data_IF_726087042580
#
_entry.id   IF_726087042580
#
_cell.length_a   1.000
_cell.length_b   1.000
_cell.length_c   1.000
_cell.angle_alpha   90.00
_cell.angle_beta   90.00
_cell.angle_gamma   90.00
#
_symmetry.space_group_name_H-M   'P 1'
#
loop_
_entity.id
_entity.type
_entity.pdbx_description
1 polymer ?
#
# COMPACT_ATOMS: atom_id res chain seq x y z
N UNK A 1 65.00 24.55 -33.04
CA UNK A 1 64.18 23.86 -31.54
C UNK A 1 64.64 23.71 -30.58
N UNK A 2 64.98 23.97 -29.42
CA UNK A 2 66.04 22.99 -28.48
C UNK A 2 65.18 22.02 -27.88
N UNK A 3 66.08 21.32 -27.69
CA UNK A 3 65.82 19.67 -27.08
C UNK A 3 64.75 19.46 -25.59
N UNK A 4 65.35 20.99 -24.85
CA UNK A 4 65.12 20.92 -23.64
C UNK A 4 63.62 21.44 -23.97
N UNK A 5 63.35 22.31 -24.50
CA UNK A 5 61.89 22.49 -25.25
C UNK A 5 60.91 21.55 -25.15
N UNK A 6 60.75 20.84 -26.08
CA UNK A 6 60.33 19.67 -25.88
C UNK A 6 60.36 18.39 -25.04
N UNK A 7 61.13 18.15 -24.00
CA UNK A 7 61.54 16.91 -23.04
C UNK A 7 60.38 18.24 -22.11
N UNK A 8 60.55 19.39 -21.19
CA UNK A 8 59.36 20.23 -20.55
C UNK A 8 58.01 19.99 -20.98
N UNK A 9 57.63 20.30 -22.42
CA UNK A 9 56.67 20.35 -22.96
C UNK A 9 55.91 19.17 -22.07
N UNK A 10 56.54 17.99 -23.05
CA UNK A 10 56.16 16.56 -22.76
C UNK A 10 55.78 16.60 -21.39
N UNK A 11 56.63 16.99 -20.28
CA UNK A 11 56.58 16.27 -19.15
C UNK A 11 55.14 17.19 -18.49
N UNK A 12 55.01 18.39 -18.96
CA UNK A 12 54.43 19.21 -19.24
C UNK A 12 52.14 18.85 -19.41
N UNK A 13 52.61 18.12 -20.14
CA UNK A 13 51.15 17.52 -20.59
C UNK A 13 51.05 16.32 -19.95
N UNK A 14 51.78 15.27 -19.85
CA UNK A 14 52.07 14.24 -18.72
C UNK A 14 50.99 15.05 -17.42
N UNK A 15 51.90 15.78 -16.88
CA UNK A 15 51.00 16.38 -15.49
C UNK A 15 49.56 17.47 -15.55
N UNK A 16 49.79 17.56 -16.46
CA UNK A 16 48.25 18.12 -16.87
C UNK A 16 46.89 16.89 -16.86
N UNK A 17 47.61 15.69 -17.79
CA UNK A 17 46.91 14.43 -18.17
C UNK A 17 46.31 14.10 -16.58
N UNK A 18 47.56 13.77 -15.45
CA UNK A 18 47.72 13.24 -14.18
C UNK A 18 46.63 14.00 -13.43
N UNK A 19 46.29 15.24 -13.79
CA UNK A 19 45.66 16.47 -12.41
C UNK A 19 44.35 16.19 -13.21
N UNK A 20 43.98 16.05 -14.45
CA UNK A 20 42.53 15.75 -15.31
C UNK A 20 42.16 14.50 -15.00
N UNK A 21 42.73 13.53 -15.01
CA UNK A 21 42.30 12.02 -14.07
C UNK A 21 42.17 12.06 -12.96
N UNK A 22 43.22 12.73 -12.18
CA UNK A 22 42.75 12.97 -10.63
C UNK A 22 41.47 13.77 -10.37
N UNK A 23 41.04 14.40 -11.34
CA UNK A 23 39.76 15.70 -11.02
C UNK A 23 38.69 14.35 -11.43
N UNK A 24 38.50 14.17 -12.34
CA UNK A 24 37.46 12.85 -13.10
C UNK A 24 37.58 11.67 -12.11
N UNK A 25 38.51 11.29 -11.66
CA UNK A 25 38.03 10.40 -10.43
C UNK A 25 37.31 10.53 -8.89
N UNK A 26 37.96 11.69 -8.26
CA UNK A 26 37.38 13.01 -7.77
C UNK A 26 35.70 13.20 -8.07
N UNK A 27 35.31 13.32 -8.66
CA UNK A 27 34.07 13.60 -9.52
C UNK A 27 33.46 12.54 -9.11
N UNK A 28 33.99 11.52 -10.05
CA UNK A 28 32.92 10.12 -9.91
C UNK A 28 32.55 9.71 -8.69
N UNK A 29 33.48 9.70 -7.72
CA UNK A 29 33.56 9.12 -6.29
C UNK A 29 32.43 9.80 -5.51
N UNK A 30 32.39 11.68 -5.59
CA UNK A 30 31.72 12.21 -5.12
C UNK A 30 30.30 12.45 -5.46
N UNK A 31 29.92 11.87 -6.73
CA UNK A 31 28.87 11.90 -7.88
C UNK A 31 28.02 10.51 -7.24
N UNK A 32 28.68 9.09 -7.32
CA UNK A 32 28.71 8.10 -6.65
C UNK A 32 28.46 8.09 -5.55
N UNK A 33 29.31 8.88 -4.55
CA UNK A 33 28.45 8.69 -2.80
C UNK A 33 27.74 9.17 -2.71
N UNK A 34 26.97 10.45 -3.56
CA UNK A 34 25.57 11.31 -3.35
C UNK A 34 25.13 10.48 -3.66
N UNK A 35 24.29 9.27 -4.27
CA UNK A 35 23.95 8.28 -4.83
C UNK A 35 23.61 7.22 -4.11
N UNK A 36 24.58 6.41 -3.22
CA UNK A 36 25.23 5.84 -2.77
C UNK A 36 24.60 5.83 -1.03
N UNK A 37 24.34 6.89 -0.88
CA UNK A 37 24.19 7.98 0.62
C UNK A 37 23.16 7.46 0.80
N UNK A 38 22.20 8.10 -0.58
CA UNK A 38 20.81 8.00 -0.05
C UNK A 38 19.89 6.71 0.03
N UNK A 39 20.50 5.31 -0.56
CA UNK A 39 20.04 4.36 -0.79
C UNK A 39 20.46 3.70 0.70
N UNK A 40 21.59 4.05 1.04
CA UNK A 40 22.42 3.34 1.99
C UNK A 40 21.81 3.67 3.49
N UNK A 41 21.30 5.29 3.60
CA UNK A 41 20.59 6.14 4.68
C UNK A 41 19.49 5.13 5.06
N UNK A 42 18.58 4.75 3.87
CA UNK A 42 17.19 3.85 3.88
C UNK A 42 17.48 2.53 4.87
N UNK A 43 18.71 1.79 4.69
CA UNK A 43 18.50 0.85 5.29
C UNK A 43 19.47 0.70 6.66
N UNK A 44 20.18 1.59 6.96
CA UNK A 44 21.04 1.19 7.85
C UNK A 44 19.96 2.16 9.12
N UNK A 45 18.98 3.38 8.49
CA UNK A 45 18.32 4.41 9.25
C UNK A 45 17.08 2.94 9.62
N UNK A 46 16.44 2.07 9.33
CA UNK A 46 15.85 0.76 10.02
C UNK A 46 15.99 -0.22 10.98
N UNK A 47 17.56 -0.62 10.91
CA UNK A 47 18.32 -1.26 12.00
C UNK A 47 18.64 -0.68 12.88
N UNK A 48 19.34 0.81 12.94
CA UNK A 48 19.98 1.51 13.75
C UNK A 48 18.27 2.40 14.81
N UNK A 49 17.63 2.41 14.18
CA UNK A 49 15.77 2.66 14.88
C UNK A 49 15.28 1.59 15.58
N UNK A 50 15.32 0.62 15.17
CA UNK A 50 14.82 -0.70 15.98
C UNK A 50 15.80 -1.01 17.35
N UNK A 51 17.44 -0.77 17.34
CA UNK A 51 17.92 -0.96 18.52
C UNK A 51 17.70 0.34 19.12
N UNK A 52 17.80 1.11 18.65
CA UNK A 52 17.75 2.58 19.41
C UNK A 52 16.15 2.15 19.94
N UNK A 53 15.08 1.98 19.98
CA UNK A 53 13.72 1.65 20.22
C UNK A 53 14.09 0.46 21.00
N UNK A 54 15.42 -0.60 21.25
CA UNK A 54 15.44 -0.92 22.56
C UNK A 54 16.13 -0.57 23.63
N UNK A 55 16.11 1.13 23.84
CA UNK A 55 16.77 2.05 24.97
C UNK A 55 15.53 2.06 25.86
N UNK A 56 15.19 1.85 27.38
CA UNK A 56 14.53 1.83 28.28
C UNK A 56 14.19 3.23 28.50
N UNK A 57 15.20 4.49 28.34
CA UNK A 57 14.99 5.58 28.18
C UNK A 57 14.17 6.48 27.53
N UNK A 58 13.74 7.40 27.42
CA UNK A 58 12.65 8.83 27.29
C UNK A 58 12.84 8.75 25.40
N UNK A 59 14.03 8.37 25.33
CA UNK A 59 14.64 8.38 23.66
C UNK A 59 14.61 7.43 23.20
N UNK A 60 14.38 5.95 23.49
CA UNK A 60 13.72 4.59 22.82
C UNK A 60 12.24 4.84 22.96
N UNK A 61 11.55 5.21 24.06
CA UNK A 61 10.01 5.75 23.58
C UNK A 61 9.99 6.35 22.62
N UNK A 62 10.89 8.02 22.49
CA UNK A 62 10.71 8.29 21.68
C UNK A 62 10.84 7.68 19.68
N UNK A 63 11.57 6.57 19.76
CA UNK A 63 12.11 6.28 19.11
C UNK A 63 10.99 5.21 18.39
N UNK A 64 10.01 4.77 19.51
CA UNK A 64 9.67 3.32 19.36
C UNK A 64 8.13 4.40 18.59
N UNK A 65 7.51 5.40 19.33
CA UNK A 65 6.64 6.15 19.05
C UNK A 65 6.71 6.68 17.01
N UNK A 66 8.08 6.98 16.80
CA UNK A 66 8.32 6.90 15.27
C UNK A 66 7.95 5.91 14.65
N UNK A 67 8.39 4.51 14.85
CA UNK A 67 8.25 3.23 14.27
C UNK A 67 6.66 3.17 14.50
N UNK A 68 5.87 3.12 15.33
CA UNK A 68 4.41 2.44 15.56
C UNK A 68 3.54 3.76 14.34
N UNK A 69 4.14 5.36 14.50
CA UNK A 69 3.37 6.48 13.83
C UNK A 69 3.63 5.75 12.19
N UNK A 70 5.08 5.80 11.71
CA UNK A 70 5.22 5.45 10.52
C UNK A 70 4.38 3.83 9.96
N UNK A 71 4.19 2.95 11.09
CA UNK A 71 3.19 1.82 10.56
C UNK A 71 1.99 2.04 9.85
N UNK A 72 1.14 2.77 11.33
CA UNK A 72 -0.33 2.93 11.48
C UNK A 72 -0.44 4.28 10.81
N UNK A 73 0.23 4.27 9.79
CA UNK A 73 0.05 5.85 8.46
C UNK A 73 0.04 4.92 7.30
N UNK A 74 1.24 4.14 7.59
CA UNK A 74 1.31 3.10 6.04
C UNK A 74 0.35 2.09 6.09
N UNK A 75 0.29 1.46 6.73
CA UNK A 75 -1.38 0.58 6.93
C UNK A 75 -2.57 1.00 6.71
N UNK A 76 -2.61 2.41 6.97
CA UNK A 76 -4.37 3.15 6.55
C UNK A 76 -4.00 3.63 5.14
N UNK A 77 -2.65 4.07 4.89
CA UNK A 77 -2.61 4.70 3.30
C UNK A 77 -2.86 3.45 2.50
N UNK A 78 -1.95 2.41 2.68
CA UNK A 78 -2.57 1.12 1.92
C UNK A 78 -4.23 0.55 2.06
N UNK A 79 -4.68 0.70 3.22
CA UNK A 79 -6.00 0.64 3.55
C UNK A 79 -6.96 1.57 1.90
N UNK A 80 -6.58 2.26 2.00
CA UNK A 80 -7.08 3.90 1.75
C UNK A 80 -7.15 3.44 0.04
N UNK A 81 -5.90 3.17 -0.51
CA UNK A 81 -5.40 3.11 -1.90
C UNK A 81 -5.86 1.08 -2.37
N UNK A 82 -6.28 0.64 -1.30
CA UNK A 82 -6.90 -0.67 -2.15
C UNK A 82 -8.45 -0.41 -1.96
N UNK A 83 -9.16 0.44 -1.00
CA UNK A 83 -10.31 0.81 -1.33
C UNK A 83 -10.68 1.49 -2.52
N UNK A 84 -9.76 2.40 -2.99
CA UNK A 84 -10.10 3.29 -3.91
C UNK A 84 -9.74 2.53 -5.12
N UNK A 85 -8.71 1.38 -5.33
CA UNK A 85 -8.87 0.53 -6.46
C UNK A 85 -9.92 -0.32 -6.70
N UNK A 86 -10.59 -0.48 -5.55
CA UNK A 86 -11.99 -1.46 -5.53
C UNK A 86 -13.32 -0.16 -5.66
N UNK A 87 -12.57 0.71 -6.43
CA UNK A 87 -13.66 1.46 -6.63
C UNK A 87 -14.82 2.25 -5.70
N UNK A 88 -14.36 2.12 -4.63
CA UNK A 88 -15.30 2.98 -3.77
C UNK A 88 -15.28 4.40 -3.73
N UNK A 89 -16.34 4.60 -3.24
CA UNK A 89 -17.03 6.12 -3.44
C UNK A 89 -15.93 7.10 -2.43
N UNK A 90 -14.61 7.43 -1.74
CA UNK A 90 -14.01 7.67 -0.83
C UNK A 90 -14.31 9.07 -0.61
N UNK A 91 -14.81 9.89 -1.27
CA UNK A 91 -14.51 11.13 -1.50
C UNK A 91 -13.45 12.00 -0.91
N UNK A 92 -13.32 12.78 -0.08
CA UNK A 92 -11.99 13.47 0.37
C UNK A 92 -10.96 12.71 0.93
N UNK A 93 -11.61 11.42 1.83
CA UNK A 93 -10.32 10.55 1.97
C UNK A 93 -8.86 10.22 1.95
N UNK A 94 -8.68 10.25 0.67
CA UNK A 94 -7.74 10.55 -0.17
C UNK A 94 -6.66 11.78 0.40
N UNK A 95 -7.40 12.82 0.26
CA UNK A 95 -7.24 13.93 0.44
C UNK A 95 -6.45 14.13 1.79
N UNK A 96 -7.39 14.10 2.67
CA UNK A 96 -6.97 13.99 4.75
C UNK A 96 -6.19 12.78 4.78
N UNK A 97 -5.84 11.79 4.32
CA UNK A 97 -4.81 10.92 4.16
C UNK A 97 -3.94 11.32 4.18
N UNK A 98 -3.42 11.93 2.88
CA UNK A 98 -2.47 13.44 2.76
C UNK A 98 -2.26 14.06 3.46
N UNK A 99 -2.94 14.86 4.14
CA UNK A 99 -2.85 15.72 5.05
C UNK A 99 -2.33 15.23 6.31
N UNK A 100 -3.39 14.05 6.70
CA UNK A 100 -2.56 13.16 8.19
C UNK A 100 -1.20 12.81 8.01
N UNK A 101 -0.64 12.24 6.69
CA UNK A 101 0.75 11.99 6.38
C UNK A 101 1.80 13.30 6.38
N UNK A 102 1.45 14.31 6.09
CA UNK A 102 2.31 15.60 6.71
C UNK A 102 2.53 15.79 7.85
N UNK A 103 1.67 15.61 8.34
CA UNK A 103 1.33 15.67 10.39
C UNK A 103 2.09 14.64 10.80
N UNK A 104 2.05 13.16 10.13
CA UNK A 104 2.71 12.61 11.04
C UNK A 104 4.03 13.01 10.01
N UNK A 105 5.17 12.79 9.06
CA UNK A 105 5.88 13.40 8.69
C UNK A 105 6.64 14.42 9.55
N UNK A 106 5.72 15.26 10.06
CA UNK A 106 5.97 16.71 11.36
C UNK A 106 6.72 16.17 12.61
N UNK A 107 5.73 15.21 13.22
CA UNK A 107 5.44 14.68 14.60
C UNK A 107 6.66 13.63 14.37
N UNK A 108 6.97 13.07 13.32
CA UNK A 108 8.35 12.34 13.17
C UNK A 108 9.76 12.53 13.29
N UNK A 109 9.99 14.06 12.44
CA UNK A 109 10.72 14.57 12.73
C UNK A 109 11.03 15.18 14.13
N UNK A 110 10.17 16.16 14.89
CA UNK A 110 9.60 16.39 16.48
C UNK A 110 10.41 15.13 17.09
N UNK A 111 9.73 13.89 17.37
CA UNK A 111 10.45 13.14 18.03
C UNK A 111 11.77 12.47 17.56
N UNK A 112 12.42 12.80 16.60
CA UNK A 112 13.29 12.62 16.01
C UNK A 112 14.52 13.48 16.84
N UNK A 113 14.17 14.42 16.66
CA UNK A 113 14.67 15.35 17.23
C UNK A 113 14.95 15.65 18.77
N UNK A 114 13.73 15.21 19.26
CA UNK A 114 13.64 14.98 20.93
C UNK A 114 14.64 13.64 20.99
N UNK A 115 14.68 12.85 20.51
CA UNK A 115 15.38 11.96 20.92
C UNK A 115 16.85 11.63 20.92
N UNK A 116 17.35 12.64 19.70
CA UNK A 116 18.55 12.69 19.98
C UNK A 116 19.13 14.10 21.02
N UNK A 117 18.52 14.50 21.28
CA UNK A 117 18.57 15.77 22.48
C UNK A 117 18.77 14.82 23.75
N UNK A 118 17.46 14.21 23.98
CA UNK A 118 17.79 12.99 25.42
C UNK A 118 18.98 12.28 25.54
N UNK A 119 19.93 11.43 24.19
CA UNK A 119 20.45 11.10 24.68
C UNK A 119 22.00 12.30 24.62
N UNK A 120 22.00 13.09 24.18
CA UNK A 120 23.01 14.03 24.67
C UNK A 120 23.06 14.69 25.47
N UNK A 121 22.08 15.45 26.06
CA UNK A 121 22.07 15.75 27.46
C UNK A 121 21.26 15.51 28.53
N UNK A 122 21.38 15.09 29.56
CA UNK A 122 20.34 14.37 30.84
C UNK A 122 19.49 15.31 31.21
N UNK A 123 19.13 17.05 30.63
CA UNK A 123 18.53 18.02 30.81
C UNK A 123 17.82 18.00 29.57
N UNK A 124 16.30 17.28 29.93
CA UNK A 124 15.54 17.24 28.67
C UNK A 124 14.21 17.67 29.01
N UNK A 125 13.72 17.96 28.32
CA UNK A 125 12.06 18.90 28.54
C UNK A 125 11.03 17.70 28.32
N UNK A 126 10.68 17.32 29.58
CA UNK A 126 9.45 16.34 29.76
C UNK A 126 8.07 17.14 29.32
N UNK A 127 7.80 18.26 29.56
CA UNK A 127 6.64 18.60 28.84
C UNK A 127 6.62 18.73 27.58
N UNK A 128 8.19 18.63 26.95
CA UNK A 128 7.88 18.69 25.67
C UNK A 128 7.54 17.04 25.13
N UNK A 129 8.25 16.02 25.57
CA UNK A 129 7.70 14.45 25.73
C UNK A 129 6.41 14.07 25.39
N UNK A 130 5.69 15.05 26.58
CA UNK A 130 4.02 14.84 27.12
C UNK A 130 3.06 15.35 25.64
N UNK A 131 3.42 16.26 25.42
CA UNK A 131 2.75 17.08 23.87
C UNK A 131 3.00 16.18 22.56
N UNK A 132 4.30 15.34 22.66
CA UNK A 132 4.72 14.43 21.27
C UNK A 132 3.74 13.71 21.90
N UNK A 133 3.12 13.04 22.74
CA UNK A 133 2.67 12.06 23.12
C UNK A 133 1.43 11.72 22.70
N UNK A 134 1.22 12.91 23.22
CA UNK A 134 -0.48 13.48 22.61
C UNK A 134 -0.88 14.04 21.49
N UNK A 135 0.46 14.45 21.05
CA UNK A 135 0.09 14.69 19.42
C UNK A 135 -0.08 12.81 18.55
N UNK A 136 1.19 12.11 18.99
CA UNK A 136 0.99 10.59 18.58
C UNK A 136 0.00 10.29 18.80
N UNK A 137 -0.83 10.34 19.68
CA UNK A 137 -2.66 9.64 20.56
C UNK A 137 -3.66 9.77 19.16
N UNK A 138 -3.34 11.74 19.45
CA UNK A 138 -4.65 12.38 18.25
C UNK A 138 -4.40 11.35 16.50
N UNK A 139 -3.08 11.28 16.33
CA UNK A 139 -2.54 10.80 14.70
C UNK A 139 -3.06 9.23 14.83
N UNK A 140 -2.73 8.44 15.45
CA UNK A 140 -2.87 7.29 15.89
C UNK A 140 -4.35 6.61 15.84
N UNK A 141 -5.01 7.46 16.56
CA UNK A 141 -6.53 7.29 17.11
C UNK A 141 -6.90 7.69 15.50
N UNK A 142 -6.74 9.03 15.00
CA UNK A 142 -7.42 9.28 13.37
C UNK A 142 -7.22 7.96 12.31
N UNK A 143 -6.22 7.77 12.50
CA UNK A 143 -5.45 6.46 11.56
C UNK A 143 -6.58 4.89 11.94
N UNK A 144 -6.58 4.92 12.86
CA UNK A 144 -7.39 3.47 13.49
C UNK A 144 -8.80 4.38 13.23
N UNK A 145 -9.32 5.19 13.44
CA UNK A 145 -10.85 5.48 13.20
C UNK A 145 -11.28 5.32 11.35
N UNK A 146 -10.22 5.60 10.53
CA UNK A 146 -10.24 5.77 9.46
C UNK A 146 -10.56 4.43 8.46
N UNK A 147 -9.38 3.33 9.24
CA UNK A 147 -9.19 1.97 9.05
C UNK A 147 -10.68 1.44 9.34
N UNK A 148 -11.19 1.62 10.22
CA UNK A 148 -12.89 1.31 11.06
C UNK A 148 -14.24 1.90 10.19
N UNK A 149 -13.83 2.75 9.80
CA UNK A 149 -14.81 3.37 9.21
C UNK A 149 -14.63 2.62 7.17
N UNK A 150 -13.63 2.18 7.02
CA UNK A 150 -13.24 1.39 5.39
C UNK A 150 -14.04 0.34 5.84
N UNK A 151 -13.30 -0.38 7.11
CA UNK A 151 -14.02 -1.98 7.21
C UNK A 151 -15.67 -1.79 7.38
N UNK A 152 -16.35 -1.21 7.87
CA UNK A 152 -17.48 -0.71 7.98
C UNK A 152 -18.06 -0.38 6.54
N UNK A 153 -17.69 -0.01 5.82
CA UNK A 153 -18.12 0.37 4.15
C UNK A 153 -17.62 -0.27 3.19
N UNK A 154 -17.00 -1.86 3.41
CA UNK A 154 -16.77 -2.64 3.58
C UNK A 154 -17.73 -3.35 3.77
N UNK A 155 -18.05 -3.88 4.71
CA UNK A 155 -19.30 -5.19 5.03
C UNK A 155 -20.56 -4.11 4.30
N UNK A 156 -21.01 -2.90 4.35
CA UNK A 156 -21.94 -2.92 3.72
C UNK A 156 -22.20 -2.87 2.07
N UNK A 157 -20.85 -2.55 1.37
CA UNK A 157 -20.56 -3.08 -0.02
C UNK A 157 -20.98 -4.83 -0.20
N UNK A 158 -19.88 -5.66 0.78
CA UNK A 158 -20.20 -6.99 0.80
C UNK A 158 -21.86 -7.56 0.90
N UNK A 159 -22.39 -6.96 1.75
CA UNK A 159 -23.98 -7.45 2.78
C UNK A 159 -24.70 -7.03 1.03
N UNK A 160 -24.91 -5.76 0.06
CA UNK A 160 -25.68 -5.55 -0.92
C UNK A 160 -25.54 -6.30 -1.80
N UNK A 161 -24.13 -6.59 -1.98
CA UNK A 161 -24.11 -7.98 -3.47
C UNK A 161 -24.43 -9.74 -2.81
N UNK A 162 -24.27 -9.87 -1.55
CA UNK A 162 -25.46 -10.95 -0.95
C UNK A 162 -26.64 -10.88 -1.65
N UNK A 163 -27.49 -9.80 -1.10
CA UNK A 163 -28.45 -9.77 -1.06
C UNK A 163 -28.94 -9.38 -2.80
N UNK A 164 -27.94 -8.98 -3.34
CA UNK A 164 -28.22 -9.21 -5.09
C UNK A 164 -28.43 -10.71 -4.90
N UNK A 165 -27.26 -11.27 -5.10
CA UNK A 165 -26.93 -12.61 -5.28
C UNK A 165 -28.35 -13.03 -5.35
N UNK A 166 -28.53 -13.51 -3.70
CA UNK A 166 -29.75 -13.99 -3.13
C UNK A 166 -31.36 -13.62 -4.20
N UNK A 167 -31.08 -12.25 -3.98
CA UNK A 167 -32.22 -11.74 -5.29
C UNK A 167 -32.84 -13.02 -6.29
N UNK A 168 -31.94 -12.80 -6.75
CA UNK A 168 -31.50 -13.42 -8.33
C UNK A 168 -31.39 -15.25 -7.99
N UNK A 169 -30.90 -15.84 -6.98
CA UNK A 169 -31.17 -16.84 -6.79
C UNK A 169 -32.51 -17.10 -6.63
N UNK A 170 -33.78 -16.61 -5.87
CA UNK A 170 -34.67 -16.89 -5.94
C UNK A 170 -35.48 -16.80 -6.55
N UNK A 171 -35.58 -15.56 -7.35
CA UNK A 171 -35.80 -15.19 -8.77
C UNK A 171 -35.79 -16.43 -9.48
N UNK A 172 -34.85 -17.22 -9.60
CA UNK A 172 -34.21 -18.38 -10.28
C UNK A 172 -34.79 -19.54 -10.25
N UNK A 173 -34.92 -19.62 -8.46
CA UNK A 173 -35.87 -21.12 -8.31
C UNK A 173 -37.17 -20.91 -8.28
N UNK A 174 -37.71 -19.60 -8.04
CA UNK A 174 -39.55 -19.27 -8.36
C UNK A 174 -39.35 -19.65 -10.23
N UNK A 175 -38.60 -19.33 -10.95
CA UNK A 175 -38.78 -19.17 -12.58
C UNK A 175 -38.67 -20.91 -12.62
N UNK A 176 -37.90 -21.82 -12.19
CA UNK A 176 -37.83 -23.56 -12.24
C UNK A 176 -39.03 -24.03 -11.42
N UNK A 177 -39.69 -23.44 -10.33
CA UNK A 177 -41.17 -23.68 -9.27
C UNK A 177 -41.98 -23.64 -10.76
N UNK A 178 -42.19 -22.53 -11.43
CA UNK A 178 -43.22 -22.28 -12.32
C UNK A 178 -43.18 -22.74 -13.71
N UNK A 179 -42.03 -23.32 -14.19
CA UNK A 179 -41.99 -23.98 -15.20
C UNK A 179 -43.07 -25.24 -15.36
N UNK A 180 -44.03 -25.69 -16.17
CA UNK A 180 -45.09 -26.54 -16.26
C UNK A 180 -43.95 -27.73 -16.37
N UNK A 181 -43.52 -28.77 -14.68
CA UNK A 181 -43.74 -30.30 -15.09
C UNK A 181 -44.83 -30.72 -15.95
N UNK A 182 -44.20 -30.53 -17.44
CA UNK A 182 -45.33 -31.78 -17.83
C UNK A 182 -45.28 -33.17 -17.38
N UNK A 183 -46.37 -33.83 -16.76
CA UNK A 183 -46.02 -35.29 -15.82
C UNK A 183 -45.78 -35.77 -16.92
N UNK A 184 -44.18 -36.45 -16.58
CA UNK A 184 -43.50 -37.69 -17.51
C UNK A 184 -44.90 -38.65 -17.87
N UNK A 185 -45.78 -38.91 -17.23
CA UNK A 185 -46.93 -39.49 -17.51
C UNK A 185 -47.87 -39.19 -18.53
N UNK A 186 -47.99 -37.86 -18.52
CA UNK A 186 -48.91 -37.34 -19.51
C UNK A 186 -48.21 -37.32 -20.68
N UNK A 187 -46.87 -37.24 -21.02
CA UNK A 187 -46.46 -37.27 -22.30
C UNK A 187 -46.55 -38.63 -22.69
N UNK A 188 -46.28 -39.37 -21.96
CA UNK A 188 -46.50 -41.35 -22.37
C UNK A 188 -47.60 -41.74 -22.95
N UNK A 189 -48.79 -40.95 -22.49
CA UNK A 189 -50.17 -41.37 -22.91
C UNK A 189 -50.35 -40.57 -23.83
N UNK A 190 -49.81 -39.02 -24.23
CA UNK A 190 -49.82 -38.81 -25.54
C UNK A 190 -49.12 -39.37 -26.60
N UNK A 191 -47.78 -40.01 -26.46
CA UNK A 191 -47.44 -40.65 -27.51
C UNK A 191 -48.11 -42.29 -27.58
N UNK A 192 -48.66 -42.81 -26.67
CA UNK A 192 -49.20 -44.07 -26.76
C UNK A 192 -50.68 -44.04 -27.79
N UNK A 193 -51.27 -42.29 -27.49
CA UNK A 193 -52.53 -42.06 -28.19
C UNK A 193 -52.38 -41.60 -29.67
N UNK A 194 -50.99 -40.87 -30.05
CA UNK A 194 -50.86 -40.74 -31.33
C UNK A 194 -50.30 -41.87 -31.94
N UNK A 195 -49.42 -42.91 -31.05
CA UNK A 195 -48.94 -44.67 -32.12
C UNK A 195 -50.41 -45.08 -32.18
N UNK A 196 -51.23 -45.33 -31.26
CA UNK A 196 -52.51 -45.76 -31.75
C UNK A 196 -53.42 -45.20 -32.61
N UNK A 197 -53.45 -43.97 -32.70
CA UNK A 197 -53.79 -43.34 -34.15
C UNK A 197 -53.34 -43.36 -35.02
N UNK A 198 -52.03 -43.55 -35.38
CA UNK A 198 -51.35 -44.17 -36.64
C UNK A 198 -51.57 -45.47 -36.96
N UNK A 199 -51.14 -46.09 -36.28
CA UNK A 199 -51.90 -47.86 -36.44
C UNK A 199 -53.17 -48.16 -37.00
N UNK A 200 -54.13 -47.10 -36.42
CA UNK A 200 -55.59 -47.25 -37.06
C UNK A 200 -56.11 -46.50 -38.02
N UNK A 201 -55.03 -45.62 -38.86
CA UNK A 201 -54.78 -45.51 -39.95
C UNK A 201 -53.55 -46.35 -41.07
N UNK A 202 -54.05 -47.08 -41.15
CA UNK A 202 -53.06 -47.83 -42.36
C UNK A 202 -53.55 -47.31 -43.40
N UNK A 203 -52.12 -46.92 -44.52
CA UNK A 203 -51.90 -46.53 -45.37
C UNK A 203 -52.92 -46.53 -46.68
N UNK A 204 -53.26 -46.16 -47.20
CA UNK A 204 -54.31 -46.56 -48.38
C UNK A 204 -52.96 -46.97 -49.30
N UNK A 205 -52.61 -47.88 -49.43
CA UNK A 205 -52.16 -48.29 -50.52
C UNK A 205 -52.61 -47.87 -52.03
N UNK A 206 -51.90 -46.74 -52.81
CA UNK A 206 -52.03 -46.32 -54.28
C UNK A 206 -52.45 -47.67 -55.21
#
# INVERSE_FOLDING_TARGET
>A
MTPIGEFLVVVLVILLFLLALGAAGIYLLVKVGKKATKKARKVTTRVVSHVAAMDPGEAGEAERMRLDLRREVSITRQAVDHALQGGWGLGELPQLMAEIGAHAEQLDAQLGMYAQQSRVSPYVDHAALARLREHHAKLTTACARIRADLLNDQMAHSAGGIEEIRSRTDLEIEARRQAPVLDPLDQIDELYNRTMIDRARPEEPR
#
